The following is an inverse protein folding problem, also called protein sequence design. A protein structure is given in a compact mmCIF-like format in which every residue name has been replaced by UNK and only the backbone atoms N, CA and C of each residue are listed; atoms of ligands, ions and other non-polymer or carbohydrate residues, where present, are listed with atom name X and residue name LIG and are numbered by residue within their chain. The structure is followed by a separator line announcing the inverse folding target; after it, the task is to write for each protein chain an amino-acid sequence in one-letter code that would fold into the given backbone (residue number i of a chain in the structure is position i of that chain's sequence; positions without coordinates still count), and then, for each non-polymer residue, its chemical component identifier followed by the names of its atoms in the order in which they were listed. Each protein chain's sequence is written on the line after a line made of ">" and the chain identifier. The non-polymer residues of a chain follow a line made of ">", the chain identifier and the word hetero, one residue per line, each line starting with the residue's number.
data_IF_490613565841
#
_entry.id   IF_490613565841
#
_cell.length_a   1.000
_cell.length_b   1.000
_cell.length_c   1.000
_cell.angle_alpha   90.00
_cell.angle_beta   90.00
_cell.angle_gamma   90.00
#
_symmetry.space_group_name_H-M   'P 1'
#
loop_
_entity.id
_entity.type
_entity.pdbx_description
1 polymer ?
#
# COMPACT_ATOMS: atom_id res chain seq x y z
N UNK A 1 5.05 56.42 4.31
CA UNK A 1 4.07 56.95 3.16
C UNK A 1 4.46 56.28 1.84
N UNK A 2 4.91 55.00 2.05
CA UNK A 2 3.68 54.16 0.77
C UNK A 2 4.54 54.05 0.04
N UNK A 3 5.19 52.94 -1.14
CA UNK A 3 4.38 52.10 -1.72
C UNK A 3 5.39 50.96 -1.90
N UNK A 4 6.00 50.41 -1.38
CA UNK A 4 6.07 48.28 -1.68
C UNK A 4 5.54 47.77 -2.29
N UNK A 5 4.99 47.84 -3.54
CA UNK A 5 3.94 46.92 -4.09
C UNK A 5 5.00 45.41 -4.33
N UNK A 6 4.83 44.82 -3.59
CA UNK A 6 5.61 43.26 -3.66
C UNK A 6 4.68 43.23 -4.63
N UNK A 7 5.03 42.26 -5.94
CA UNK A 7 4.35 41.85 -6.36
C UNK A 7 4.67 40.45 -6.17
N UNK A 8 4.06 39.35 -5.30
CA UNK A 8 3.69 37.64 -5.60
C UNK A 8 4.02 37.54 -6.60
N UNK A 9 4.77 36.27 -6.58
CA UNK A 9 5.41 35.52 -7.64
C UNK A 9 3.73 34.77 -8.50
N UNK A 10 3.02 35.00 -9.68
CA UNK A 10 1.88 34.28 -9.86
C UNK A 10 2.53 33.34 -10.76
N UNK A 11 2.85 31.79 -10.78
CA UNK A 11 2.86 31.03 -11.06
C UNK A 11 2.13 30.23 -12.69
N UNK A 12 2.57 30.51 -13.82
CA UNK A 12 1.48 30.12 -14.84
C UNK A 12 1.51 28.99 -15.34
N UNK A 13 0.35 28.30 -15.28
CA UNK A 13 0.57 27.06 -15.38
C UNK A 13 0.31 27.10 -17.46
N UNK A 14 0.32 25.31 -17.85
CA UNK A 14 0.46 25.42 -19.31
C UNK A 14 -0.97 25.67 -20.34
N UNK A 15 -2.00 25.40 -18.74
CA UNK A 15 -3.41 26.31 -19.91
C UNK A 15 -3.38 27.74 -19.88
N UNK A 16 -2.55 28.34 -19.61
CA UNK A 16 -2.77 29.84 -19.62
C UNK A 16 -3.30 30.65 -18.19
N UNK A 17 -3.49 29.55 -17.28
CA UNK A 17 -4.25 30.33 -15.98
C UNK A 17 -3.08 30.58 -14.88
N UNK A 18 -3.21 31.91 -14.26
CA UNK A 18 -2.37 32.15 -13.17
C UNK A 18 -2.83 31.45 -12.03
N UNK A 19 -1.69 31.51 -11.22
CA UNK A 19 -1.75 31.20 -9.86
C UNK A 19 -1.20 31.02 -8.77
N UNK A 20 -1.91 31.49 -7.89
CA UNK A 20 -0.77 31.31 -6.69
C UNK A 20 0.00 30.20 -6.16
N UNK A 21 1.21 30.52 -5.98
CA UNK A 21 2.07 28.75 -5.09
C UNK A 21 1.05 28.06 -4.85
N UNK A 22 0.35 28.17 -3.65
CA UNK A 22 -0.29 26.97 -2.56
C UNK A 22 -1.00 26.63 -4.14
N UNK A 23 -2.19 27.77 -5.11
CA UNK A 23 -2.93 26.59 -5.86
C UNK A 23 -2.22 25.41 -7.09
N UNK A 24 -0.88 26.55 -7.48
CA UNK A 24 0.06 25.75 -8.67
C UNK A 24 0.28 25.02 -7.46
N UNK A 25 1.15 24.93 -6.79
CA UNK A 25 1.59 23.48 -6.18
C UNK A 25 0.44 22.29 -5.79
N UNK A 26 -1.07 22.65 -5.57
CA UNK A 26 -2.12 21.28 -5.67
C UNK A 26 -2.27 20.91 -7.01
N UNK A 27 -1.68 21.74 -8.07
CA UNK A 27 -1.60 20.89 -9.29
C UNK A 27 -0.69 19.92 -9.63
N UNK A 28 0.42 19.72 -9.16
CA UNK A 28 1.64 19.71 -9.53
C UNK A 28 1.96 18.57 -8.08
N UNK A 29 1.56 18.69 -7.05
CA UNK A 29 2.67 18.10 -5.89
C UNK A 29 0.77 17.26 -5.38
N UNK A 30 1.02 15.82 -5.09
CA UNK A 30 -0.21 14.73 -4.55
C UNK A 30 -0.67 15.70 -3.12
N UNK A 31 -1.77 15.55 -2.44
CA UNK A 31 -1.81 16.18 -0.97
C UNK A 31 -2.18 14.99 -0.03
N UNK A 32 -1.94 15.08 0.91
CA UNK A 32 -1.58 14.36 2.05
C UNK A 32 -2.92 14.69 3.27
N UNK A 33 -3.72 13.11 2.92
CA UNK A 33 -4.74 13.31 3.42
C UNK A 33 -4.54 13.02 5.18
N UNK A 34 -3.27 12.67 5.64
CA UNK A 34 -3.48 12.67 7.12
C UNK A 34 -2.74 13.80 7.76
N UNK A 35 -2.48 14.79 6.90
CA UNK A 35 -1.70 15.82 7.44
C UNK A 35 -2.42 17.36 6.46
N UNK A 36 -2.81 17.14 5.91
CA UNK A 36 -3.33 17.97 4.92
C UNK A 36 -2.56 19.10 4.25
N UNK A 37 -1.21 18.60 3.71
CA UNK A 37 0.05 19.20 3.09
C UNK A 37 0.49 18.64 2.15
N UNK A 38 0.97 19.63 0.98
CA UNK A 38 1.65 18.82 -0.18
C UNK A 38 2.81 18.31 -0.11
N UNK A 39 2.98 16.83 -1.12
CA UNK A 39 4.06 15.91 -0.55
C UNK A 39 4.84 16.11 -1.67
N UNK A 40 6.04 17.02 -1.10
CA UNK A 40 7.15 16.73 -2.27
C UNK A 40 8.08 15.70 -2.53
N UNK A 41 7.74 14.72 -1.83
CA UNK A 41 8.64 13.49 -1.78
C UNK A 41 7.90 13.03 -3.27
N UNK A 42 9.38 12.27 -3.81
CA UNK A 42 9.11 11.37 -5.12
C UNK A 42 8.19 10.30 -4.54
N UNK A 43 8.83 9.85 -3.70
CA UNK A 43 8.03 8.46 -2.60
C UNK A 43 7.22 8.52 -1.80
N UNK A 44 5.87 8.30 -1.80
CA UNK A 44 4.82 8.53 -1.27
C UNK A 44 3.81 7.22 -0.77
N UNK A 45 3.11 6.88 -0.05
CA UNK A 45 1.51 5.98 -0.10
C UNK A 45 0.37 6.72 -0.84
N UNK A 46 0.10 5.40 -1.89
CA UNK A 46 -1.27 6.13 -2.54
C UNK A 46 -2.25 4.41 -1.75
N UNK A 47 -3.30 5.04 -1.69
CA UNK A 47 -3.90 4.20 -0.86
C UNK A 47 -5.70 4.43 -0.85
N UNK A 48 -6.39 3.73 -0.88
CA UNK A 48 -7.81 4.53 -0.46
C UNK A 48 -7.99 5.09 -1.51
N UNK A 49 -7.73 5.38 -2.82
CA UNK A 49 -7.60 6.39 -3.89
C UNK A 49 -7.50 8.07 -3.18
N UNK A 50 -6.37 8.03 -2.49
CA UNK A 50 -6.09 9.18 -1.37
C UNK A 50 -4.49 8.53 -1.48
N UNK A 51 -3.55 10.19 -1.19
CA UNK A 51 -2.12 10.46 -1.35
C UNK A 51 -1.77 10.65 0.40
N UNK A 52 -0.77 10.19 0.67
CA UNK A 52 -0.37 10.15 2.02
C UNK A 52 1.52 10.37 2.01
N UNK A 53 1.50 10.96 2.99
CA UNK A 53 3.43 10.70 3.66
C UNK A 53 3.43 9.43 3.97
N UNK A 54 4.61 8.84 3.57
CA UNK A 54 4.67 7.37 4.04
C UNK A 54 4.50 7.55 5.53
N UNK A 55 4.78 8.38 6.21
CA UNK A 55 4.71 8.32 7.74
C UNK A 55 3.29 8.98 8.14
N UNK A 56 2.51 9.14 7.28
CA UNK A 56 1.06 9.55 7.88
C UNK A 56 0.32 8.65 7.17
N UNK A 57 1.00 7.63 6.32
CA UNK A 57 -0.24 6.20 6.51
C UNK A 57 0.09 4.99 7.32
N UNK A 58 -0.84 5.79 8.92
CA UNK A 58 -0.25 4.74 9.99
C UNK A 58 -2.00 4.07 10.55
N UNK A 59 -1.25 3.21 11.59
CA UNK A 59 -2.39 2.62 11.75
C UNK A 59 -2.81 3.36 13.45
N UNK A 60 -4.43 3.77 13.06
CA UNK A 60 -4.57 4.86 14.10
C UNK A 60 -4.48 4.60 15.67
N UNK A 61 -4.44 3.43 15.49
CA UNK A 61 -4.42 2.49 17.30
C UNK A 61 -2.62 2.33 17.85
N UNK A 62 -1.73 2.08 17.16
CA UNK A 62 -0.58 1.80 17.42
C UNK A 62 0.71 2.78 16.84
N UNK A 63 0.05 3.62 16.14
CA UNK A 63 0.89 4.40 15.06
C UNK A 63 2.12 3.84 13.97
N UNK A 64 1.70 2.35 13.61
CA UNK A 64 2.73 1.65 12.99
C UNK A 64 2.41 2.13 11.35
N UNK A 65 3.47 2.73 11.40
CA UNK A 65 3.47 3.02 9.09
C UNK A 65 3.07 1.64 8.32
N UNK A 66 1.93 1.59 7.65
CA UNK A 66 1.55 0.83 6.88
C UNK A 66 2.08 1.12 5.63
N UNK A 67 2.47 2.68 4.90
CA UNK A 67 3.57 2.80 4.14
C UNK A 67 4.29 1.71 3.91
N UNK A 68 4.39 0.70 2.27
CA UNK A 68 5.39 -0.14 2.29
C UNK A 68 5.30 -1.54 2.92
N UNK A 69 4.90 -1.61 4.19
CA UNK A 69 4.39 -2.58 5.00
C UNK A 69 3.25 -3.49 4.62
N UNK A 70 2.83 -4.74 4.53
CA UNK A 70 2.24 -5.60 3.84
C UNK A 70 1.11 -5.71 4.59
N UNK A 71 0.36 -5.52 5.21
CA UNK A 71 -0.92 -5.62 6.02
C UNK A 71 -2.27 -6.66 5.21
N UNK A 72 -2.17 -6.81 3.66
CA UNK A 72 -2.90 -7.15 3.21
C UNK A 72 -2.91 -8.75 2.46
N UNK A 73 -3.98 -9.71 3.30
CA UNK A 73 -3.56 -11.46 2.56
C UNK A 73 -4.04 -11.40 1.25
N UNK A 74 -2.58 -12.24 0.49
CA UNK A 74 -2.42 -12.23 -0.31
C UNK A 74 -3.42 -13.13 -1.28
N UNK A 75 -4.23 -13.98 0.07
CA UNK A 75 -5.42 -14.66 -0.45
C UNK A 75 -6.96 -14.37 -0.42
N UNK A 76 -7.28 -13.89 0.71
CA UNK A 76 -8.72 -12.83 0.43
C UNK A 76 -8.94 -11.23 0.22
N UNK A 77 -7.75 -11.01 0.29
CA UNK A 77 -7.18 -9.75 -0.35
C UNK A 77 -8.04 -8.35 0.68
N UNK A 78 -8.43 -8.46 1.94
CA UNK A 78 -8.43 -8.54 3.28
C UNK A 78 -7.23 -8.19 4.01
N UNK A 79 -7.79 -6.91 5.18
CA UNK A 79 -6.33 -6.55 6.24
C UNK A 79 -6.47 -7.66 6.99
N UNK A 80 -5.19 -8.22 7.21
CA UNK A 80 -4.60 -8.70 8.48
C UNK A 80 -4.61 -8.06 9.76
N UNK A 81 -5.56 -8.33 10.42
CA UNK A 81 -5.56 -6.72 11.68
C UNK A 81 -4.61 -7.57 12.68
N UNK A 82 -3.75 -6.49 13.41
CA UNK A 82 -2.28 -6.70 14.04
C UNK A 82 -2.86 -7.95 14.89
N UNK A 83 -3.75 -7.76 15.35
CA UNK A 83 -3.85 -9.31 16.48
C UNK A 83 -4.06 -10.57 15.64
N UNK A 84 -4.73 -10.57 14.69
CA UNK A 84 -4.60 -11.93 13.73
C UNK A 84 -3.26 -12.90 13.83
N UNK A 85 -3.78 -13.68 14.04
CA UNK A 85 -2.52 -14.94 13.57
C UNK A 85 -2.20 -14.93 11.88
N UNK A 86 -0.56 -14.52 11.68
CA UNK A 86 -0.66 -14.54 10.37
C UNK A 86 0.81 -15.36 10.06
N UNK A 87 1.02 -16.34 8.58
CA UNK A 87 1.99 -16.43 8.05
C UNK A 87 2.53 -15.34 6.88
N UNK A 88 3.79 -15.54 7.24
CA UNK A 88 4.76 -14.05 5.93
C UNK A 88 5.86 -15.06 5.54
N UNK A 89 6.05 -15.02 4.43
CA UNK A 89 7.27 -15.68 3.78
C UNK A 89 7.61 -14.45 2.57
N UNK A 90 8.81 -14.19 2.50
CA UNK A 90 9.70 -13.44 1.90
C UNK A 90 8.45 -12.14 2.24
N UNK A 91 7.89 -11.21 0.94
CA UNK A 91 6.83 -10.43 0.51
C UNK A 91 5.53 -10.77 1.01
N UNK A 92 5.01 -11.84 0.82
CA UNK A 92 3.86 -12.60 1.06
C UNK A 92 3.11 -13.03 2.43
N UNK A 93 2.04 -12.17 2.20
CA UNK A 93 1.42 -12.49 3.78
C UNK A 93 -0.14 -13.30 4.12
N UNK A 94 -0.07 -14.01 4.49
CA UNK A 94 -1.97 -14.78 4.90
C UNK A 94 -2.26 -14.67 6.12
N UNK A 95 -3.47 -14.57 6.76
CA UNK A 95 -4.11 -15.17 7.52
C UNK A 95 -3.91 -16.96 7.83
N UNK A 96 -3.05 -16.51 9.37
CA UNK A 96 -2.59 -17.92 9.60
C UNK A 96 -4.53 -18.81 9.47
N UNK A 97 -4.97 -18.92 8.53
CA UNK A 97 -6.34 -19.91 9.26
C UNK A 97 -6.40 -20.54 7.39
N UNK A 98 -7.31 -21.91 7.72
CA UNK A 98 -7.75 -23.01 6.23
C UNK A 98 -8.57 -22.21 5.31
N UNK A 99 -8.72 -21.08 5.07
CA UNK A 99 -9.59 -20.41 4.66
C UNK A 99 -8.65 -19.66 3.48
N UNK A 100 -7.47 -18.92 3.89
CA UNK A 100 -6.18 -18.33 3.48
C UNK A 100 -5.30 -18.39 3.38
N UNK A 101 -4.47 -19.80 4.06
CA UNK A 101 -3.36 -20.34 4.02
C UNK A 101 -3.34 -21.88 3.88
N UNK A 102 -3.62 -22.35 2.71
CA UNK A 102 -4.09 -23.69 1.95
C UNK A 102 -3.32 -23.86 0.65
N UNK A 103 -3.09 -25.07 0.41
CA UNK A 103 -2.69 -25.74 -0.58
C UNK A 103 -3.14 -25.17 -2.09
N UNK A 104 -2.92 -24.64 -2.95
CA UNK A 104 -4.09 -24.16 -4.28
C UNK A 104 -4.70 -25.45 -4.93
N UNK A 105 -3.67 -26.58 -4.76
CA UNK A 105 -4.26 -27.52 -5.57
C UNK A 105 -5.40 -28.87 -4.82
N UNK A 106 -4.74 -29.23 -3.92
CA UNK A 106 -5.80 -29.62 -2.57
C UNK A 106 -6.49 -29.46 -1.46
N UNK A 107 -6.55 -27.97 -1.61
CA UNK A 107 -6.94 -26.89 -0.42
C UNK A 107 -6.53 -27.30 0.82
N UNK A 108 -5.87 -28.14 1.45
CA UNK A 108 -5.52 -28.54 2.56
C UNK A 108 -4.65 -27.20 3.25
N UNK A 109 -4.93 -27.24 4.53
CA UNK A 109 -4.92 -25.87 5.48
C UNK A 109 -3.14 -26.58 5.41
N UNK A 110 -2.25 -25.36 5.20
CA UNK A 110 -0.83 -25.40 5.33
C UNK A 110 -0.06 -24.67 6.69
N UNK A 111 -1.18 -24.09 7.66
CA UNK A 111 -1.20 -23.84 8.85
C UNK A 111 0.26 -24.78 9.29
N UNK A 112 1.04 -24.41 10.07
CA UNK A 112 1.76 -24.60 11.06
C UNK A 112 2.80 -26.31 10.29
N UNK A 113 2.89 -26.21 8.44
CA UNK A 113 2.99 -27.39 8.44
C UNK A 113 4.09 -26.82 7.21
N UNK A 114 5.02 -27.54 6.45
CA UNK A 114 5.86 -27.17 5.62
C UNK A 114 5.00 -26.86 4.25
N UNK A 115 5.53 -25.83 3.47
CA UNK A 115 5.13 -25.98 2.28
C UNK A 115 5.92 -25.42 1.25
N UNK A 116 5.74 -25.52 -0.23
CA UNK A 116 5.97 -24.78 -1.20
C UNK A 116 5.45 -23.68 -1.68
N UNK A 117 6.20 -22.26 -2.10
CA UNK A 117 5.72 -21.11 -2.80
C UNK A 117 6.21 -20.86 -4.09
N UNK A 118 5.56 -20.87 -5.23
CA UNK A 118 5.87 -20.71 -6.68
C UNK A 118 4.80 -19.81 -7.38
N UNK A 119 5.35 -18.85 -7.96
CA UNK A 119 4.38 -17.51 -8.43
C UNK A 119 2.96 -17.07 -7.92
N UNK A 120 3.13 -17.06 -7.06
CA UNK A 120 1.99 -16.48 -5.49
C UNK A 120 1.51 -17.38 -4.75
N UNK A 121 1.16 -18.63 -5.27
CA UNK A 121 0.73 -20.01 -4.99
C UNK A 121 1.73 -20.61 -3.78
N UNK A 122 1.08 -21.23 -2.81
CA UNK A 122 1.43 -22.31 -1.57
C UNK A 122 0.82 -23.51 -1.88
N UNK A 123 2.01 -24.32 -1.77
CA UNK A 123 1.33 -25.96 -2.22
C UNK A 123 2.14 -26.55 -0.82
N UNK A 124 1.78 -28.02 -0.42
CA UNK A 124 1.81 -28.91 0.58
C UNK A 124 2.57 -29.84 0.11
N UNK A 125 2.87 -30.13 -1.30
CA UNK A 125 3.94 -30.88 -1.56
C UNK A 125 4.34 -30.53 -3.34
N UNK A 126 5.38 -31.27 -3.92
CA UNK A 126 5.67 -30.86 -5.35
C UNK A 126 4.78 -31.96 -6.20
N UNK A 127 4.33 -32.42 -5.56
CA UNK A 127 2.73 -33.34 -6.69
C UNK A 127 1.85 -32.36 -6.54
N UNK A 128 1.52 -31.61 -5.90
CA UNK A 128 0.17 -30.57 -6.01
C UNK A 128 0.59 -29.35 -6.93
N UNK A 129 2.30 -29.10 -6.54
CA UNK A 129 2.97 -28.23 -7.22
C UNK A 129 2.80 -28.53 -8.74
N UNK A 130 3.08 -29.38 -9.41
CA UNK A 130 3.04 -29.99 -10.74
C UNK A 130 2.02 -30.18 -11.39
N UNK A 131 0.63 -30.62 -10.63
CA UNK A 131 -0.56 -31.02 -10.95
C UNK A 131 -1.23 -29.67 -11.43
N UNK A 132 -0.86 -28.46 -11.01
CA UNK A 132 -1.80 -27.32 -10.88
C UNK A 132 -1.26 -26.21 -11.66
N UNK A 133 0.45 -26.56 -11.95
CA UNK A 133 0.86 -26.25 -13.67
C UNK A 133 0.93 -27.21 -14.69
N UNK A 134 0.57 -27.99 -14.41
CA UNK A 134 -0.02 -29.49 -15.90
C UNK A 134 -1.67 -28.87 -16.46
N UNK A 135 -2.14 -28.33 -15.55
CA UNK A 135 -3.12 -27.85 -16.25
C UNK A 135 -3.45 -26.84 -17.06
#
# INVERSE_FOLDING_TARGET
>A
MDSLRRSGTLDVSADGQYYCGRHYGEKVYPRCSGCDELIFAKEYTFAEEKSWHVDHFCCFGCDLHLGGHRYMCLACKNKIAPFDSRVSHKEFHWHANAACFKCKNCSMSLANQKFLLKDEHVFCCADCKTQFFAS
#
